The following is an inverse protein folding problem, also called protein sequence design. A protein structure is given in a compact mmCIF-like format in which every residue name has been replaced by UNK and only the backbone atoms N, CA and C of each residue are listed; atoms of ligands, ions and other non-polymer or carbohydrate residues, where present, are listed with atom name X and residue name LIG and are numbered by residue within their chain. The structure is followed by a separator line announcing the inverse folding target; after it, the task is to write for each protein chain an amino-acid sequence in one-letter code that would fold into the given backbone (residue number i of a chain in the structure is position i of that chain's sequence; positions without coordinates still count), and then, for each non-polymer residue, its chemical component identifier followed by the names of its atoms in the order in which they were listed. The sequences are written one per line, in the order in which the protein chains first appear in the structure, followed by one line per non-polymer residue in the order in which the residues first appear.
data_IF_244805092128
#
_entry.id   IF_244805092128
#
_cell.length_a   1.000
_cell.length_b   1.000
_cell.length_c   1.000
_cell.angle_alpha   90.00
_cell.angle_beta   90.00
_cell.angle_gamma   90.00
#
_symmetry.space_group_name_H-M   'P 1'
#
loop_
_entity.id
_entity.type
_entity.pdbx_description
1 polymer ?
#
# COMPACT_ATOMS: atom_id res chain seq x y z
N UNK A 1 20.15 9.04 -16.80
CA UNK A 1 19.64 10.35 -16.29
C UNK A 1 19.47 9.76 -14.38
N UNK A 2 19.93 10.89 -13.84
CA UNK A 2 20.12 10.77 -12.82
C UNK A 2 18.60 10.67 -11.74
N UNK A 3 18.23 10.13 -11.02
CA UNK A 3 17.10 9.67 -10.14
C UNK A 3 17.03 10.59 -8.65
N UNK A 4 18.43 10.83 -8.24
CA UNK A 4 18.77 11.05 -6.97
C UNK A 4 19.87 10.33 -5.98
N UNK A 5 20.55 10.65 -5.35
CA UNK A 5 21.63 9.80 -4.02
C UNK A 5 22.53 9.66 -5.13
N UNK A 6 22.73 9.41 -6.61
CA UNK A 6 23.68 8.82 -7.13
C UNK A 6 22.76 7.82 -8.08
N UNK A 7 21.58 7.62 -7.97
CA UNK A 7 20.91 6.21 -8.67
C UNK A 7 20.62 6.70 -10.32
N UNK A 8 20.94 5.78 -10.97
CA UNK A 8 20.65 6.38 -12.57
C UNK A 8 20.00 5.40 -13.54
N UNK A 9 19.25 6.20 -14.28
CA UNK A 9 18.78 4.97 -15.03
C UNK A 9 19.77 5.27 -16.47
N UNK A 10 20.29 3.78 -16.88
CA UNK A 10 21.06 4.28 -18.01
C UNK A 10 20.25 3.16 -19.30
N UNK A 11 19.85 4.08 -20.33
CA UNK A 11 18.71 3.74 -21.00
C UNK A 11 19.55 2.97 -22.71
N UNK A 12 20.95 2.88 -22.26
CA UNK A 12 21.68 2.24 -23.61
C UNK A 12 21.11 0.34 -22.49
N UNK A 13 20.81 0.33 -21.61
CA UNK A 13 20.21 -1.10 -21.29
C UNK A 13 18.78 -1.95 -21.81
N UNK A 14 18.42 -0.25 -22.00
CA UNK A 14 17.24 -0.94 -22.85
C UNK A 14 16.78 -1.86 -23.88
N UNK A 15 16.22 -2.64 -24.61
CA UNK A 15 16.04 -3.24 -25.52
C UNK A 15 15.97 -2.35 -26.48
N UNK A 16 16.65 -3.14 -27.74
CA UNK A 16 17.46 -2.09 -29.03
C UNK A 16 15.56 -1.58 -29.72
N UNK A 17 14.53 -2.17 -29.56
CA UNK A 17 13.09 -1.10 -29.90
C UNK A 17 12.55 -0.54 -29.13
N UNK A 18 13.17 -0.39 -27.77
CA UNK A 18 12.18 0.17 -26.94
C UNK A 18 12.11 1.56 -27.43
N UNK A 19 10.98 2.12 -26.83
CA UNK A 19 10.64 3.69 -26.88
C UNK A 19 10.41 4.29 -26.32
N UNK A 20 10.58 5.19 -25.60
CA UNK A 20 10.86 6.12 -24.39
C UNK A 20 9.20 6.61 -24.03
N UNK A 21 8.37 6.68 -25.47
CA UNK A 21 6.78 7.36 -25.60
C UNK A 21 5.65 6.51 -25.47
N UNK A 22 6.21 5.11 -25.82
CA UNK A 22 5.32 4.13 -26.23
C UNK A 22 4.12 4.79 -24.43
N UNK A 23 2.66 4.50 -25.17
CA UNK A 23 1.63 4.81 -24.39
C UNK A 23 1.08 6.49 -23.91
N UNK A 24 1.90 6.50 -24.52
CA UNK A 24 1.59 8.72 -24.84
C UNK A 24 1.68 8.51 -26.27
N UNK A 25 0.09 9.32 -26.79
CA UNK A 25 -0.31 9.55 -27.94
C UNK A 25 -0.50 11.43 -28.20
N UNK A 26 -1.32 11.70 -28.98
CA UNK A 26 -1.53 12.89 -28.87
C UNK A 26 -2.79 13.33 -28.19
N UNK A 27 -3.73 12.13 -27.45
CA UNK A 27 -5.13 12.17 -26.79
C UNK A 27 -5.06 11.53 -25.26
N UNK A 28 -4.21 10.63 -25.03
CA UNK A 28 -4.04 9.62 -24.11
C UNK A 28 -2.55 9.26 -23.44
N UNK A 29 -2.35 8.89 -22.33
CA UNK A 29 -1.78 8.36 -21.43
C UNK A 29 -2.14 6.88 -21.05
N UNK A 30 -1.70 5.74 -21.40
CA UNK A 30 -2.35 4.77 -20.84
C UNK A 30 -1.66 3.66 -19.37
N UNK A 31 -2.00 3.28 -18.55
CA UNK A 31 -1.25 2.37 -17.67
C UNK A 31 -1.86 1.25 -17.69
N UNK A 32 -0.92 0.36 -17.49
CA UNK A 32 -1.53 -1.09 -16.83
C UNK A 32 -1.66 -1.23 -15.54
N UNK A 33 -2.61 -2.05 -14.80
CA UNK A 33 -2.84 -2.77 -13.63
C UNK A 33 -3.20 -3.79 -13.28
N UNK A 34 -2.82 -4.44 -12.39
CA UNK A 34 -3.12 -6.18 -12.38
C UNK A 34 -3.62 -6.11 -10.74
N UNK A 35 -4.56 -6.63 -10.72
CA UNK A 35 -5.20 -6.44 -9.19
C UNK A 35 -6.37 -7.74 -8.79
N UNK A 36 -6.63 -8.32 -7.76
CA UNK A 36 -7.47 -9.04 -7.26
C UNK A 36 -8.76 -8.93 -7.10
N UNK A 37 -9.27 -8.68 -7.98
CA UNK A 37 -11.33 -8.47 -8.39
C UNK A 37 -11.79 -10.04 -8.01
N UNK A 38 -11.27 -10.55 -7.41
CA UNK A 38 -11.54 -12.26 -6.94
C UNK A 38 -11.32 -13.04 -5.71
N UNK A 39 -11.63 -13.53 -4.84
CA UNK A 39 -11.05 -14.05 -3.60
C UNK A 39 -11.37 -13.25 -2.71
N UNK A 40 -9.97 -13.73 -1.38
CA UNK A 40 -10.38 -13.20 -0.04
C UNK A 40 -10.18 -11.55 -0.51
N UNK A 41 -9.39 -11.16 -1.20
CA UNK A 41 -8.28 -9.83 -1.15
C UNK A 41 -9.47 -8.77 -2.41
N UNK A 42 -10.52 -9.63 -2.99
CA UNK A 42 -11.30 -8.74 -3.98
C UNK A 42 -11.47 -7.28 -3.47
N UNK A 43 -12.07 -7.19 -2.78
CA UNK A 43 -12.26 -5.74 -1.89
C UNK A 43 -11.34 -4.39 -2.69
N UNK A 44 -9.78 -5.05 -2.61
CA UNK A 44 -8.83 -4.12 -3.42
C UNK A 44 -9.07 -3.67 -4.97
N UNK A 45 -9.75 -5.15 -5.98
CA UNK A 45 -9.82 -4.90 -7.46
C UNK A 45 -10.51 -3.58 -7.88
N UNK A 46 -10.77 -2.65 -6.86
CA UNK A 46 -11.57 -1.39 -7.55
C UNK A 46 -10.26 -0.23 -7.47
N UNK A 47 -9.51 -0.48 -6.65
CA UNK A 47 -8.24 0.64 -6.75
C UNK A 47 -7.78 1.31 -8.25
N UNK A 48 -7.71 0.40 -9.14
CA UNK A 48 -7.83 1.13 -10.45
C UNK A 48 -8.66 1.76 -10.76
N UNK A 49 -10.16 1.39 -10.76
CA UNK A 49 -11.05 1.57 -10.97
C UNK A 49 -11.08 3.58 -10.25
N UNK A 50 -11.17 3.48 -9.08
CA UNK A 50 -10.61 4.88 -8.51
C UNK A 50 -9.76 5.76 -8.80
N UNK A 51 -8.41 5.04 -9.31
CA UNK A 51 -7.40 5.82 -10.16
C UNK A 51 -8.05 6.29 -11.49
N UNK A 52 -8.83 5.58 -12.61
CA UNK A 52 -9.32 6.27 -13.51
C UNK A 52 -10.51 7.34 -12.41
N UNK A 53 -11.55 7.13 -11.87
CA UNK A 53 -12.31 8.36 -11.23
C UNK A 53 -11.90 9.43 -11.08
N UNK A 54 -10.46 9.64 -10.58
CA UNK A 54 -9.88 10.53 -9.86
C UNK A 54 -9.45 11.90 -11.04
N UNK A 55 -8.69 10.60 -12.48
CA UNK A 55 -8.51 11.25 -13.31
C UNK A 55 -9.84 11.93 -14.45
N UNK A 56 -10.71 10.95 -14.18
CA UNK A 56 -12.19 11.43 -15.47
C UNK A 56 -12.87 12.84 -14.47
N UNK A 57 -12.34 13.11 -13.34
CA UNK A 57 -13.08 14.32 -12.35
C UNK A 57 -12.10 15.17 -12.81
N UNK A 58 -10.73 15.39 -12.43
CA UNK A 58 -9.68 16.30 -13.15
C UNK A 58 -9.39 16.44 -13.98
N UNK A 59 -9.91 16.20 -15.26
CA UNK A 59 -9.62 16.14 -16.66
C UNK A 59 -7.86 15.83 -17.07
N UNK A 60 -8.00 16.04 -18.44
CA UNK A 60 -6.77 15.65 -19.11
C UNK A 60 -5.52 16.74 -18.78
N UNK A 61 -4.50 16.02 -18.68
CA UNK A 61 -3.17 16.27 -18.21
C UNK A 61 -2.49 16.58 -19.81
N UNK A 62 -2.01 17.52 -19.98
CA UNK A 62 -1.25 18.30 -21.11
C UNK A 62 -1.80 17.78 -22.32
N UNK A 63 -3.25 18.15 -22.34
CA UNK A 63 -4.32 17.68 -23.55
C UNK A 63 -4.97 16.34 -23.67
N UNK A 64 -4.24 15.44 -23.18
CA UNK A 64 -4.18 13.78 -23.08
C UNK A 64 -5.34 13.54 -21.87
N UNK A 65 -6.12 12.62 -22.15
CA UNK A 65 -6.72 11.37 -21.13
C UNK A 65 -5.64 10.49 -20.36
N UNK A 66 -5.56 9.97 -18.82
CA UNK A 66 -4.75 8.73 -18.37
C UNK A 66 -6.23 8.26 -18.30
N UNK A 67 -5.64 6.65 -19.17
CA UNK A 67 -6.67 5.84 -19.19
C UNK A 67 -5.99 4.43 -18.37
N UNK A 68 -6.79 3.94 -17.58
CA UNK A 68 -5.90 2.75 -16.65
C UNK A 68 -6.81 1.58 -17.49
N UNK A 69 -5.67 0.19 -17.98
CA UNK A 69 -6.16 -0.70 -18.35
C UNK A 69 -6.33 -1.71 -16.57
N UNK A 70 -6.78 -2.46 -16.55
CA UNK A 70 -6.65 -3.60 -15.80
C UNK A 70 -7.47 -4.66 -15.73
N UNK A 71 -6.59 -5.84 -15.16
CA UNK A 71 -6.93 -6.96 -15.36
C UNK A 71 -6.86 -7.79 -13.83
N UNK A 72 -7.72 -8.80 -13.77
CA UNK A 72 -8.03 -9.90 -12.66
C UNK A 72 -7.02 -10.73 -12.34
N UNK A 73 -6.35 -10.75 -11.29
CA UNK A 73 -5.06 -11.82 -11.04
C UNK A 73 -5.56 -12.91 -9.92
N UNK A 74 -6.82 -12.81 -9.38
CA UNK A 74 -7.21 -13.19 -7.93
C UNK A 74 -6.08 -13.49 -7.06
N UNK A 75 -5.14 -12.35 -7.11
CA UNK A 75 -4.01 -12.22 -5.48
C UNK A 75 -3.17 -14.13 -5.94
N UNK A 76 -3.00 -13.99 -7.82
CA UNK A 76 -2.26 -15.20 -8.23
C UNK A 76 -1.09 -14.67 -9.39
N UNK A 77 0.37 -14.50 -8.33
CA UNK A 77 1.62 -14.30 -9.17
C UNK A 77 1.22 -14.63 -10.66
N UNK A 78 1.04 -16.12 -10.73
CA UNK A 78 1.14 -16.20 -12.16
C UNK A 78 0.28 -15.67 -13.36
N UNK A 79 -0.59 -15.06 -12.25
CA UNK A 79 -1.75 -14.97 -13.41
C UNK A 79 -1.64 -13.27 -13.92
N UNK A 80 -0.97 -12.53 -12.71
CA UNK A 80 -0.52 -11.30 -12.82
C UNK A 80 0.45 -11.69 -13.81
N UNK A 81 1.56 -12.14 -13.93
CA UNK A 81 2.85 -12.11 -14.76
C UNK A 81 2.12 -12.37 -16.53
N UNK A 82 1.27 -13.15 -16.57
CA UNK A 82 -0.07 -13.57 -17.97
C UNK A 82 -0.47 -12.32 -18.07
N UNK A 83 -0.95 -11.93 -17.58
CA UNK A 83 -2.02 -9.93 -17.38
C UNK A 83 -1.00 -9.34 -17.90
N UNK A 84 0.49 -9.27 -17.17
CA UNK A 84 1.29 -7.80 -17.45
C UNK A 84 1.86 -8.25 -18.98
N UNK A 85 2.02 -9.70 -19.61
CA UNK A 85 3.04 -9.74 -20.35
C UNK A 85 1.99 -9.52 -21.60
N UNK A 86 0.57 -10.16 -21.27
CA UNK A 86 -0.65 -9.84 -22.57
C UNK A 86 -0.90 -7.97 -22.71
N UNK A 87 -0.66 -7.49 -21.56
CA UNK A 87 -1.04 -5.95 -21.72
C UNK A 87 0.51 -5.19 -22.56
N UNK A 88 1.43 -5.63 -22.04
CA UNK A 88 2.71 -5.07 -22.75
C UNK A 88 2.73 -5.32 -24.28
N UNK A 89 1.71 -6.37 -24.55
CA UNK A 89 1.81 -6.91 -25.91
C UNK A 89 0.69 -6.15 -26.62
N UNK A 90 -0.76 -5.97 -26.31
CA UNK A 90 -1.24 -4.86 -26.78
C UNK A 90 -2.01 -4.04 -26.40
N UNK A 91 -1.53 -3.05 -25.16
CA UNK A 91 -2.24 -1.95 -24.91
C UNK A 91 -1.52 -1.25 -25.16
N UNK A 92 -0.39 -0.91 -25.60
CA UNK A 92 0.86 0.00 -25.65
C UNK A 92 0.41 1.21 -24.27
N UNK A 93 1.11 0.64 -23.32
CA UNK A 93 1.22 1.18 -22.01
C UNK A 93 2.70 2.11 -21.84
N UNK A 94 2.71 3.08 -21.25
CA UNK A 94 3.48 4.01 -21.01
C UNK A 94 4.45 3.67 -19.85
N UNK A 95 3.88 2.15 -18.63
CA UNK A 95 3.91 1.87 -17.65
C UNK A 95 2.82 0.92 -16.95
N UNK A 96 3.28 0.59 -15.57
CA UNK A 96 2.29 -0.31 -14.86
C UNK A 96 2.06 0.72 -13.84
N UNK A 97 0.57 1.19 -13.47
CA UNK A 97 0.63 1.68 -11.97
C UNK A 97 -0.08 0.89 -10.93
N UNK A 98 0.42 0.84 -9.78
CA UNK A 98 -0.54 0.11 -9.12
C UNK A 98 -1.06 -1.14 -9.03
N UNK A 99 0.04 -2.20 -9.81
CA UNK A 99 -0.25 -3.59 -9.28
C UNK A 99 -0.08 -3.62 -7.41
N UNK A 100 -1.25 -4.89 -7.24
CA UNK A 100 -1.08 -5.35 -5.75
C UNK A 100 -0.52 -6.49 -5.38
N UNK A 101 0.06 -6.33 -4.27
CA UNK A 101 0.69 -7.74 -3.70
C UNK A 101 1.87 -8.13 -3.91
N UNK A 102 3.00 -8.42 -2.73
CA UNK A 102 4.27 -8.58 -2.62
C UNK A 102 4.75 -9.67 -3.68
N UNK A 103 4.00 -10.91 -3.61
CA UNK A 103 4.38 -11.78 -4.85
C UNK A 103 4.12 -11.70 -6.23
N UNK A 104 3.17 -10.85 -6.22
CA UNK A 104 2.42 -10.70 -7.67
C UNK A 104 3.30 -9.14 -8.13
N UNK A 105 3.98 -8.50 -7.56
CA UNK A 105 4.96 -7.63 -7.98
C UNK A 105 6.19 -8.33 -8.51
N UNK A 106 6.58 -9.06 -7.63
CA UNK A 106 7.67 -9.76 -7.81
C UNK A 106 8.06 -10.61 -9.09
N UNK A 107 6.69 -11.11 -9.24
CA UNK A 107 6.45 -12.16 -10.56
C UNK A 107 6.93 -11.05 -12.10
N UNK A 108 7.07 -9.89 -11.57
CA UNK A 108 7.09 -9.12 -12.97
C UNK A 108 8.27 -8.05 -12.71
N UNK A 109 8.27 -8.20 -11.60
CA UNK A 109 10.19 -7.34 -11.06
C UNK A 109 11.26 -6.97 -12.18
N UNK A 110 11.81 -8.03 -12.60
CA UNK A 110 13.01 -8.36 -13.38
C UNK A 110 12.25 -8.40 -14.77
N UNK A 111 11.66 -8.97 -14.98
CA UNK A 111 10.95 -8.52 -16.42
C UNK A 111 10.54 -7.04 -16.77
N UNK A 112 10.06 -6.22 -15.94
CA UNK A 112 9.60 -4.76 -16.09
C UNK A 112 11.05 -4.11 -16.70
N UNK A 113 11.60 -3.94 -15.10
CA UNK A 113 13.28 -3.36 -15.20
C UNK A 113 13.94 -3.87 -16.19
N UNK A 114 14.14 -4.92 -16.62
CA UNK A 114 14.80 -5.13 -17.98
C UNK A 114 14.25 -4.97 -19.23
N UNK A 115 13.05 -4.46 -19.41
CA UNK A 115 12.27 -3.76 -20.54
C UNK A 115 11.90 -2.45 -20.44
N UNK A 116 12.58 -1.53 -19.16
CA UNK A 116 12.73 -0.58 -19.27
C UNK A 116 11.32 -0.07 -19.15
N UNK A 117 10.51 -0.98 -18.34
CA UNK A 117 8.93 -0.29 -18.99
C UNK A 117 8.61 -0.08 -17.56
N UNK A 118 8.36 1.66 -17.10
CA UNK A 118 7.85 1.86 -15.41
C UNK A 118 6.70 0.65 -14.80
N UNK A 119 7.17 0.80 -13.35
CA UNK A 119 6.38 -0.36 -12.54
C UNK A 119 6.57 0.82 -10.98
N UNK A 120 5.14 1.63 -11.35
CA UNK A 120 4.84 2.65 -10.57
C UNK A 120 4.01 2.34 -9.16
N UNK A 121 3.75 2.64 -7.86
CA UNK A 121 3.10 2.81 -7.03
C UNK A 121 2.73 1.23 -6.64
N UNK A 122 3.89 0.61 -6.35
CA UNK A 122 3.50 -0.85 -5.92
C UNK A 122 2.35 -0.93 -5.06
N UNK A 123 1.28 -1.50 -4.56
CA UNK A 123 0.61 -1.78 -3.71
C UNK A 123 0.80 -2.46 -2.55
N UNK A 124 2.12 -2.46 -2.37
CA UNK A 124 2.94 -3.78 -1.29
C UNK A 124 3.97 -2.55 -0.57
N UNK A 125 4.21 -2.95 0.60
CA UNK A 125 5.50 -2.46 1.15
C UNK A 125 6.73 -3.28 1.54
N UNK A 126 6.33 -3.96 0.28
CA UNK A 126 8.21 -4.62 0.28
C UNK A 126 9.39 -3.58 0.31
N UNK A 127 10.25 -4.15 1.25
CA UNK A 127 11.63 -2.96 1.53
C UNK A 127 12.38 -3.27 -0.24
N UNK A 128 12.60 -4.29 -0.39
CA UNK A 128 12.72 -4.34 -2.16
C UNK A 128 12.41 -2.79 -3.03
N UNK A 129 11.30 -2.31 -2.91
CA UNK A 129 10.66 -1.07 -3.91
C UNK A 129 11.36 0.23 -3.57
N UNK A 130 12.35 0.03 -2.02
CA UNK A 130 13.38 1.31 -2.41
C UNK A 130 14.61 0.71 -2.73
N UNK A 131 15.25 0.09 -4.24
CA UNK A 131 16.23 -0.05 -4.60
C UNK A 131 16.52 0.89 -6.26
N UNK A 132 16.37 1.70 -5.97
CA UNK A 132 16.74 2.86 -7.11
C UNK A 132 18.02 2.48 -8.28
N UNK A 133 19.04 1.76 -7.63
CA UNK A 133 20.07 1.39 -8.05
C UNK A 133 20.50 0.55 -8.99
N UNK A 134 19.53 -0.77 -8.50
CA UNK A 134 19.26 -2.09 -9.25
C UNK A 134 18.34 -2.10 -10.01
N UNK A 135 17.08 -1.43 -9.45
CA UNK A 135 15.48 -1.49 -10.05
C UNK A 135 15.16 -0.36 -10.21
N UNK A 136 15.79 0.87 -10.82
CA UNK A 136 15.40 1.96 -11.29
C UNK A 136 13.85 2.03 -12.29
N UNK A 137 13.38 1.32 -12.57
CA UNK A 137 12.30 1.40 -12.80
C UNK A 137 11.13 1.43 -11.94
N UNK A 138 11.17 1.19 -11.06
CA UNK A 138 10.16 0.38 -9.97
C UNK A 138 10.22 1.42 -8.90
N UNK A 139 8.73 1.43 -8.11
CA UNK A 139 9.11 1.96 -6.94
C UNK A 139 7.22 1.76 -5.83
N UNK A 140 7.47 1.86 -5.05
CA UNK A 140 6.49 1.13 -3.58
C UNK A 140 5.44 2.42 -3.86
N UNK A 141 4.32 2.58 -3.24
CA UNK A 141 3.14 3.01 -2.65
C UNK A 141 3.15 3.11 -1.33
N UNK A 142 3.30 2.44 -0.40
CA UNK A 142 3.34 1.83 0.80
C UNK A 142 4.15 2.36 2.05
N UNK A 143 4.35 2.37 2.89
CA UNK A 143 5.16 2.31 3.96
C UNK A 143 5.59 0.89 3.80
N UNK A 144 7.32 0.75 4.42
CA UNK A 144 7.91 -0.56 4.24
C UNK A 144 7.58 -0.93 5.03
N UNK A 145 6.96 -2.56 5.14
CA UNK A 145 6.85 -3.50 6.32
C UNK A 145 7.71 -3.47 7.62
N UNK A 146 8.82 -3.06 7.06
CA UNK A 146 9.98 -3.40 8.23
C UNK A 146 9.98 -1.77 8.98
N UNK A 147 9.68 -1.05 8.24
CA UNK A 147 9.15 0.08 8.86
C UNK A 147 8.07 0.16 9.96
N UNK A 148 6.57 -0.27 9.05
CA UNK A 148 5.84 -0.50 10.04
C UNK A 148 5.75 -1.57 11.17
N UNK A 149 6.92 -2.67 11.16
CA UNK A 149 6.51 -3.62 12.28
C UNK A 149 7.86 -2.74 13.20
N UNK A 150 8.83 -1.99 12.80
CA UNK A 150 9.56 -1.60 13.80
C UNK A 150 8.94 -1.05 14.84
N UNK A 151 7.85 0.31 14.29
CA UNK A 151 6.18 0.62 14.86
C UNK A 151 5.86 0.04 15.52
N UNK A 152 5.52 -1.10 15.40
CA UNK A 152 4.87 -2.16 16.21
C UNK A 152 5.43 -2.53 17.40
N UNK A 153 6.76 -2.79 17.49
CA UNK A 153 7.45 -2.84 18.10
C UNK A 153 7.56 -2.15 19.29
N UNK A 154 7.67 -0.66 19.00
CA UNK A 154 7.96 -0.10 19.83
C UNK A 154 6.94 0.19 20.61
N UNK A 155 5.27 0.36 19.51
CA UNK A 155 4.38 0.39 20.66
C UNK A 155 4.11 -0.54 21.42
N UNK A 156 4.13 -1.84 21.11
CA UNK A 156 3.83 -2.70 22.18
C UNK A 156 5.29 -2.64 23.66
N UNK A 157 5.91 -2.23 23.16
CA UNK A 157 6.98 -2.36 24.29
C UNK A 157 6.39 -0.92 25.39
N UNK A 158 6.37 0.22 24.53
CA UNK A 158 5.59 1.35 25.65
C UNK A 158 3.95 1.59 26.31
N UNK A 159 3.27 0.77 25.67
CA UNK A 159 2.44 0.01 26.01
C UNK A 159 2.28 -0.77 27.11
N UNK A 160 2.79 -2.34 26.78
CA UNK A 160 2.62 -3.58 28.06
C UNK A 160 3.80 -3.34 28.88
N UNK A 161 5.11 -3.14 28.02
CA UNK A 161 6.33 -3.29 28.66
C UNK A 161 7.40 -4.51 28.39
N UNK A 162 8.44 -4.51 29.02
CA UNK A 162 9.15 -5.87 28.89
C UNK A 162 8.60 -6.50 29.50
N UNK A 163 8.95 -7.95 28.73
CA UNK A 163 8.09 -9.07 28.81
C UNK A 163 7.10 -9.67 28.39
N UNK A 164 6.22 -8.37 27.31
CA UNK A 164 5.32 -8.75 26.72
C UNK A 164 5.36 -10.07 25.78
N UNK A 165 4.48 -10.72 25.72
CA UNK A 165 3.92 -11.92 24.83
C UNK A 165 3.22 -11.70 23.93
N UNK A 166 3.68 -11.99 22.67
CA UNK A 166 3.27 -11.73 21.12
C UNK A 166 3.17 -12.94 20.41
N UNK A 167 1.72 -13.23 19.51
CA UNK A 167 1.15 -14.39 19.05
C UNK A 167 1.69 -13.77 17.38
N UNK A 168 1.87 -13.75 16.64
CA UNK A 168 1.98 -13.55 15.05
C UNK A 168 1.37 -14.29 13.93
N UNK A 169 -0.11 -14.02 13.76
CA UNK A 169 -0.69 -14.28 12.73
C UNK A 169 -0.34 -13.53 11.11
N UNK A 170 0.43 -14.16 10.37
CA UNK A 170 1.08 -13.69 9.02
C UNK A 170 0.59 -14.70 7.74
N UNK A 171 0.86 -13.96 6.78
CA UNK A 171 0.63 -14.70 5.48
C UNK A 171 1.59 -15.18 5.16
N UNK A 172 1.12 -16.68 4.47
CA UNK A 172 2.39 -17.28 4.06
C UNK A 172 2.73 -16.97 2.19
N UNK A 173 3.72 -15.61 2.37
CA UNK A 173 4.24 -14.94 0.98
C UNK A 173 5.54 -14.19 1.78
N UNK A 174 6.02 -13.52 0.92
CA UNK A 174 6.63 -12.38 0.93
C UNK A 174 6.50 -11.15 1.66
N UNK A 175 5.24 -10.79 1.68
CA UNK A 175 4.39 -9.72 2.62
C UNK A 175 4.39 -9.96 3.98
N UNK A 176 4.16 -11.35 4.45
CA UNK A 176 3.78 -11.67 5.84
C UNK A 176 4.92 -12.39 5.86
N UNK A 177 6.43 -12.64 5.18
CA UNK A 177 7.41 -12.78 5.58
C UNK A 177 8.51 -11.40 6.24
N UNK A 178 8.16 -10.14 5.10
CA UNK A 178 9.00 -9.26 5.30
C UNK A 178 8.14 -8.50 7.21
N UNK A 179 7.17 -8.60 7.02
CA UNK A 179 6.18 -7.83 8.73
C UNK A 179 7.04 -8.89 10.27
N UNK A 180 6.99 -10.16 9.77
CA UNK A 180 7.44 -11.16 10.69
C UNK A 180 8.99 -11.24 11.00
N UNK A 181 9.60 -10.99 10.27
CA UNK A 181 11.35 -11.34 10.35
C UNK A 181 11.79 -9.40 10.82
N UNK A 182 11.38 -8.32 10.31
CA UNK A 182 11.27 -7.50 10.82
C UNK A 182 10.75 -7.09 12.50
N UNK A 183 9.64 -7.71 12.46
CA UNK A 183 9.15 -7.50 14.05
C UNK A 183 10.28 -8.56 14.88
N UNK A 184 10.45 -9.86 14.53
CA UNK A 184 11.13 -10.91 15.07
C UNK A 184 12.68 -10.45 15.16
N UNK A 185 13.19 -9.59 14.39
CA UNK A 185 14.52 -8.45 14.63
C UNK A 185 14.06 -7.30 15.70
N UNK A 186 13.69 -6.73 15.84
CA UNK A 186 13.53 -5.60 16.94
C UNK A 186 13.06 -6.15 18.09
N UNK A 187 11.66 -6.93 18.50
CA UNK A 187 10.81 -7.83 19.56
C UNK A 187 12.03 -7.46 20.26
N UNK A 188 13.17 -8.64 20.29
CA UNK A 188 14.57 -8.58 21.75
C UNK A 188 15.03 -7.92 21.88
N UNK A 189 15.51 -6.57 21.11
CA UNK A 189 15.95 -5.65 22.21
C UNK A 189 15.03 -4.60 22.34
N UNK A 190 14.03 -4.82 22.83
CA UNK A 190 13.16 -3.98 23.22
C UNK A 190 12.51 -5.13 24.53
N UNK A 191 12.65 -6.15 24.65
CA UNK A 191 12.23 -7.20 25.63
C UNK A 191 11.49 -8.19 25.21
N UNK A 192 10.81 -8.10 24.05
CA UNK A 192 9.18 -8.22 24.13
C UNK A 192 9.56 -9.97 23.49
N UNK A 193 8.90 -10.84 23.63
CA UNK A 193 8.85 -12.69 23.30
C UNK A 193 7.64 -12.95 22.41
N UNK A 194 8.71 -13.62 20.95
CA UNK A 194 7.25 -14.11 20.03
C UNK A 194 7.04 -15.37 20.89
N UNK A 195 5.89 -15.45 21.13
CA UNK A 195 5.84 -16.93 21.79
C UNK A 195 4.98 -17.56 21.13
N UNK A 196 4.89 -17.75 19.95
CA UNK A 196 4.04 -18.47 18.79
C UNK A 196 4.09 -17.83 17.51
N UNK A 197 3.54 -18.45 16.34
CA UNK A 197 3.88 -17.57 14.71
C UNK A 197 2.93 -18.96 14.28
N UNK A 198 2.17 -18.51 13.49
CA UNK A 198 1.08 -19.01 12.50
C UNK A 198 1.46 -18.30 11.17
N UNK A 199 1.88 -18.99 9.64
CA UNK A 199 1.46 -18.08 8.29
C UNK A 199 0.47 -19.04 7.81
N UNK A 200 -1.24 -18.22 7.20
CA UNK A 200 -1.80 -19.05 6.49
C UNK A 200 -1.54 -18.76 4.78
N UNK A 201 -2.11 -19.56 4.48
CA UNK A 201 -2.29 -19.51 2.86
C UNK A 201 -3.41 -18.61 2.55
N UNK A 202 -2.57 -17.15 1.14
CA UNK A 202 -3.57 -15.89 1.14
C UNK A 202 -4.99 -16.99 0.25
N UNK A 203 -4.84 -17.93 -0.08
CA UNK A 203 -5.69 -17.81 -0.67
C UNK A 203 -6.76 -19.28 0.03
N UNK A 204 -6.91 -19.24 1.67
CA UNK A 204 -7.34 -19.77 2.62
C UNK A 204 -8.95 -19.09 2.71
N UNK A 205 -9.99 -20.18 3.06
CA UNK A 205 -10.96 -20.04 2.90
C UNK A 205 -11.16 -18.86 4.52
N UNK A 206 -10.61 -19.45 5.60
CA UNK A 206 -10.55 -18.96 6.44
C UNK A 206 -9.70 -18.95 7.57
N UNK A 207 -8.81 -18.07 8.40
CA UNK A 207 -8.08 -18.02 9.14
C UNK A 207 -8.33 -18.66 10.98
N UNK A 208 -9.87 -18.73 11.32
CA UNK A 208 -10.30 -19.31 12.20
C UNK A 208 -9.43 -20.03 13.04
N UNK A 209 -9.05 -21.21 12.55
CA UNK A 209 -8.19 -22.49 13.40
C UNK A 209 -6.76 -21.95 13.37
N UNK A 210 -6.09 -20.76 12.65
CA UNK A 210 -5.12 -20.66 13.11
C UNK A 210 -4.63 -19.75 14.35
N UNK A 211 -5.68 -18.68 14.04
CA UNK A 211 -5.70 -18.10 15.49
C UNK A 211 -6.25 -18.56 16.60
N UNK A 212 -6.97 -19.48 16.75
CA UNK A 212 -7.39 -20.57 17.66
C UNK A 212 -5.62 -21.56 17.99
N UNK A 213 -5.29 -22.02 17.56
CA UNK A 213 -3.85 -22.10 17.66
C UNK A 213 -3.22 -21.22 18.44
N UNK A 214 -2.82 -20.11 17.81
CA UNK A 214 -2.24 -19.08 18.75
C UNK A 214 -3.13 -18.70 19.91
N UNK A 215 -4.19 -18.83 20.29
CA UNK A 215 -4.82 -18.50 21.27
C UNK A 215 -4.18 -19.66 22.80
N UNK A 216 -3.59 -20.56 22.16
CA UNK A 216 -3.22 -21.45 23.30
C UNK A 216 -1.83 -21.18 23.59
N UNK A 217 -1.33 -19.88 23.23
CA UNK A 217 -0.21 -19.57 23.68
C UNK A 217 -0.49 -18.25 24.93
N UNK A 218 -1.63 -17.77 25.00
CA UNK A 218 -2.05 -16.62 26.05
C UNK A 218 -1.26 -15.65 25.87
N UNK A 219 -0.84 -15.49 24.66
CA UNK A 219 -0.06 -14.23 24.37
C UNK A 219 -0.54 -12.93 24.53
N UNK A 220 -0.02 -12.04 25.53
CA UNK A 220 -0.33 -10.83 25.33
C UNK A 220 -0.92 -9.64 24.36
N UNK A 221 -0.68 -10.13 23.10
CA UNK A 221 -0.65 -9.47 21.62
C UNK A 221 -0.33 -10.49 20.85
N UNK A 222 -1.66 -10.06 20.17
CA UNK A 222 -2.11 -10.67 18.53
C UNK A 222 -1.67 -9.74 17.57
N UNK A 223 -0.71 -9.60 16.61
CA UNK A 223 0.09 -9.06 15.10
C UNK A 223 -0.66 -9.79 14.04
N UNK A 224 -1.24 -9.29 13.58
CA UNK A 224 -2.42 -9.60 12.08
C UNK A 224 -1.64 -9.14 11.61
N UNK A 225 -0.13 -9.67 11.06
CA UNK A 225 0.24 -9.46 9.69
C UNK A 225 0.06 -9.68 8.60
N UNK A 226 -1.20 -9.67 8.61
CA UNK A 226 -2.39 -9.72 7.02
C UNK A 226 -3.02 -8.74 6.11
N UNK A 227 -3.84 -9.09 5.26
CA UNK A 227 -4.51 -8.03 4.54
C UNK A 227 -6.06 -8.44 4.56
N UNK A 228 -6.80 -7.55 3.89
CA UNK A 228 -8.22 -7.84 3.62
C UNK A 228 -9.31 -8.77 5.19
N UNK A 229 -10.19 -9.17 4.05
CA UNK A 229 -10.96 -10.06 5.13
C UNK A 229 -10.24 -11.28 6.22
N UNK A 230 -9.22 -11.72 5.81
CA UNK A 230 -8.78 -12.61 6.92
C UNK A 230 -8.10 -11.00 8.22
N UNK A 231 -7.94 -10.16 8.06
CA UNK A 231 -7.86 -9.54 9.38
C UNK A 231 -9.39 -9.23 10.27
N UNK A 232 -10.22 -9.11 9.62
CA UNK A 232 -11.73 -9.28 10.20
C UNK A 232 -12.00 -10.94 10.78
N UNK A 233 -11.45 -11.60 9.51
CA UNK A 233 -11.74 -13.38 10.63
C UNK A 233 -11.01 -13.47 11.85
N UNK A 234 -9.83 -12.97 11.76
CA UNK A 234 -9.19 -12.77 12.95
C UNK A 234 -9.35 -12.24 14.47
N UNK A 235 -10.03 -11.14 14.31
CA UNK A 235 -10.56 -10.46 15.50
C UNK A 235 -11.89 -11.18 15.73
N UNK A 236 -12.86 -11.51 14.81
CA UNK A 236 -14.05 -12.36 15.21
C UNK A 236 -13.54 -13.87 15.88
N UNK A 237 -12.46 -14.16 15.62
CA UNK A 237 -12.02 -15.64 15.67
C UNK A 237 -11.94 -15.26 17.78
N UNK A 238 -10.94 -14.17 17.99
CA UNK A 238 -10.41 -13.69 19.33
C UNK A 238 -11.93 -13.66 20.20
N UNK A 239 -12.43 -12.92 19.90
CA UNK A 239 -14.14 -12.90 20.62
C UNK A 239 -14.85 -14.00 20.29
N UNK A 240 -15.10 -14.79 19.55
CA UNK A 240 -15.79 -16.08 19.52
C UNK A 240 -14.98 -16.71 20.84
N UNK A 241 -14.05 -17.51 20.37
CA UNK A 241 -12.87 -18.36 21.82
C UNK A 241 -12.67 -17.33 22.92
N UNK A 242 -13.25 -15.67 23.08
CA UNK A 242 -12.90 -15.24 24.51
C UNK A 242 -11.43 -14.91 24.71
N UNK A 243 -10.15 -15.02 23.81
CA UNK A 243 -9.37 -14.72 24.19
C UNK A 243 -9.22 -13.04 23.94
N UNK A 244 -8.87 -12.22 23.94
CA UNK A 244 -8.30 -10.95 24.20
C UNK A 244 -7.37 -10.17 24.63
N UNK A 245 -6.51 -10.49 23.85
CA UNK A 245 -5.46 -9.68 23.47
C UNK A 245 -5.45 -8.42 23.02
N UNK A 246 -4.28 -7.31 22.89
CA UNK A 246 -3.84 -6.01 22.47
C UNK A 246 -4.40 -6.61 20.61
N UNK A 247 -4.68 -6.35 20.08
CA UNK A 247 -5.14 -6.68 18.68
C UNK A 247 -4.32 -5.78 17.87
N UNK A 248 -2.88 -5.51 16.66
CA UNK A 248 -2.30 -4.95 16.05
C UNK A 248 -2.67 -5.56 14.69
N UNK A 249 -3.10 -4.70 13.60
CA UNK A 249 -3.58 -5.55 12.24
C UNK A 249 -2.64 -4.51 11.49
N UNK A 250 -2.14 -5.07 10.26
CA UNK A 250 -1.19 -4.01 9.38
C UNK A 250 -2.40 -3.27 8.21
N UNK A 251 -1.41 -2.18 7.75
CA UNK A 251 -2.00 -1.36 7.22
C UNK A 251 -3.30 -1.40 6.23
N UNK A 252 -2.90 -2.70 5.39
CA UNK A 252 -3.92 -3.19 4.61
C UNK A 252 -5.22 -3.42 5.07
N UNK A 253 -5.44 -3.35 6.30
CA UNK A 253 -6.77 -3.71 6.97
C UNK A 253 -7.38 -2.38 7.68
N UNK A 254 -6.88 -1.05 7.10
CA UNK A 254 -7.16 -0.04 7.56
C UNK A 254 -8.97 0.54 7.51
N UNK A 255 -9.62 0.16 6.13
CA UNK A 255 -10.59 0.48 5.84
C UNK A 255 -11.39 0.54 6.81
N UNK A 256 -12.38 1.12 7.29
CA UNK A 256 -13.39 1.39 8.42
C UNK A 256 -14.46 0.71 7.74
N UNK A 257 -15.06 1.36 6.81
CA UNK A 257 -16.55 1.04 5.85
C UNK A 257 -16.27 -0.46 5.76
N UNK A 258 -15.20 -1.28 5.05
CA UNK A 258 -14.74 -1.84 4.10
C UNK A 258 -14.94 -3.28 4.95
N UNK A 259 -14.10 -3.44 6.63
CA UNK A 259 -13.24 -4.34 7.42
C UNK A 259 -14.14 -4.14 8.85
N UNK A 260 -14.49 -3.32 9.58
CA UNK A 260 -14.44 -2.58 10.73
C UNK A 260 -15.95 -2.53 10.62
N UNK A 261 -16.81 -1.79 10.22
CA UNK A 261 -17.97 -1.05 10.39
C UNK A 261 -19.12 -2.57 10.27
N UNK A 262 -18.93 -3.57 8.93
CA UNK A 262 -19.66 -4.59 9.33
C UNK A 262 -19.98 -5.48 10.81
N UNK A 263 -18.79 -5.48 11.19
CA UNK A 263 -18.20 -6.25 12.64
C UNK A 263 -19.05 -5.39 14.06
N UNK A 264 -18.76 -3.94 13.91
CA UNK A 264 -19.94 -3.18 14.89
C UNK A 264 -18.53 -2.91 15.87
N UNK A 265 -19.26 -2.81 17.32
CA UNK A 265 -18.77 -2.97 18.67
C UNK A 265 -17.75 -3.85 18.79
N UNK A 266 -17.66 -4.97 18.42
CA UNK A 266 -16.18 -6.31 17.63
C UNK A 266 -15.15 -5.68 17.70
N UNK A 267 -14.87 -4.31 16.45
CA UNK A 267 -13.84 -4.17 15.95
C UNK A 267 -12.90 -3.01 17.09
N UNK A 268 -13.62 -3.17 18.60
CA UNK A 268 -13.02 -2.11 19.28
C UNK A 268 -11.82 -2.22 19.88
N UNK A 269 -10.70 -1.45 20.01
CA UNK A 269 -9.78 -1.74 20.80
C UNK A 269 -8.53 -2.36 19.53
N UNK A 270 -8.77 -2.63 18.41
CA UNK A 270 -7.97 -2.68 17.39
C UNK A 270 -7.00 -1.58 17.10
N UNK A 271 -5.69 -1.84 17.15
CA UNK A 271 -5.08 -0.90 16.86
C UNK A 271 -3.94 -1.18 15.38
N UNK A 272 -3.40 -0.09 14.75
CA UNK A 272 -2.80 -0.15 13.46
C UNK A 272 -1.95 1.40 13.46
N UNK A 273 -0.70 1.33 12.68
CA UNK A 273 -0.23 2.31 12.07
C UNK A 273 -0.47 3.04 11.23
N UNK A 274 -1.52 3.99 10.96
CA UNK A 274 -2.60 4.79 10.05
C UNK A 274 -1.22 5.50 9.06
N UNK A 275 -1.20 5.28 7.85
CA UNK A 275 -0.80 6.64 7.07
C UNK A 275 -1.46 7.31 6.14
N UNK A 276 -2.76 7.26 6.06
CA UNK A 276 -3.39 7.39 5.35
C UNK A 276 -5.21 7.83 6.03
N UNK A 277 -5.74 9.15 5.56
CA UNK A 277 -7.23 9.32 6.02
C UNK A 277 -8.04 8.40 5.54
N UNK A 278 -8.97 7.71 6.02
CA UNK A 278 -9.99 6.71 5.51
C UNK A 278 -11.43 7.98 5.40
N UNK A 279 -12.32 7.48 3.88
CA UNK A 279 -13.24 8.57 3.99
C UNK A 279 -14.35 8.12 5.02
N UNK A 280 -14.65 7.11 5.29
CA UNK A 280 -15.73 6.45 6.11
C UNK A 280 -15.42 6.34 8.00
N UNK A 281 -14.12 7.35 8.10
CA UNK A 281 -13.97 7.70 9.90
C UNK A 281 -14.76 8.72 10.05
N UNK A 282 -15.68 8.79 11.00
CA UNK A 282 -16.81 9.71 11.39
C UNK A 282 -16.16 10.83 12.28
N UNK A 283 -14.72 10.59 12.33
CA UNK A 283 -13.70 11.51 12.77
C UNK A 283 -13.58 13.12 11.94
N UNK A 284 -13.44 12.24 10.97
CA UNK A 284 -13.23 13.05 9.47
C UNK A 284 -14.10 14.10 8.80
N UNK A 285 -15.39 13.66 9.27
CA UNK A 285 -16.68 14.18 8.50
C UNK A 285 -16.50 15.46 7.92
N UNK A 286 -16.08 16.58 8.64
CA UNK A 286 -15.61 17.90 8.80
C UNK A 286 -14.21 18.13 7.51
N UNK A 287 -13.08 16.95 7.59
CA UNK A 287 -12.45 17.25 6.45
C UNK A 287 -12.44 17.73 5.65
N UNK A 288 -11.77 18.71 4.70
CA UNK A 288 -11.78 19.40 3.29
C UNK A 288 -11.83 18.28 2.42
N UNK A 289 -10.63 17.34 2.48
CA UNK A 289 -10.30 16.76 1.45
C UNK A 289 -11.46 15.43 1.56
N UNK A 290 -11.63 14.59 2.53
CA UNK A 290 -12.79 14.17 3.05
C UNK A 290 -14.13 14.14 2.26
N UNK A 291 -14.55 15.53 2.25
CA UNK A 291 -15.54 16.24 1.71
C UNK A 291 -15.45 15.94 0.60
N UNK A 292 -14.14 16.20 -0.29
CA UNK A 292 -13.81 16.78 -1.60
C UNK A 292 -13.99 14.97 -2.54
N UNK A 293 -13.09 14.18 -1.86
CA UNK A 293 -13.36 13.00 -2.79
C UNK A 293 -14.82 12.16 -2.35
N UNK A 294 -14.91 12.54 -1.12
CA UNK A 294 -16.41 12.06 -1.64
C UNK A 294 -17.39 12.70 -2.31
N UNK A 295 -17.69 13.66 -2.36
CA UNK A 295 -18.24 14.53 -3.45
C UNK A 295 -18.15 14.14 -4.90
N UNK A 296 -16.78 14.11 -5.28
CA UNK A 296 -16.28 13.62 -6.01
C UNK A 296 -16.42 12.11 -6.81
N UNK A 297 -16.72 11.67 -5.84
CA UNK A 297 -17.07 9.80 -5.87
C UNK A 297 -18.73 9.80 -6.05
N UNK A 298 -19.38 10.60 -5.00
CA UNK A 298 -20.96 10.76 -5.21
C UNK A 298 -21.09 11.48 -6.92
N UNK A 299 -20.83 12.24 -7.03
CA UNK A 299 -21.17 13.44 -8.26
C UNK A 299 -21.20 11.92 -9.14
N UNK A 300 -20.23 11.09 -9.68
CA UNK A 300 -19.61 9.94 -10.32
C UNK A 300 -20.45 8.91 -10.16
N UNK A 301 -21.86 8.89 -9.08
CA UNK A 301 -22.38 7.74 -9.03
C UNK A 301 -21.31 6.39 -8.20
N UNK A 302 -20.52 6.57 -7.54
CA UNK A 302 -19.90 5.35 -7.20
C UNK A 302 -20.02 5.94 -5.13
N UNK A 303 -20.55 4.74 -4.58
CA UNK A 303 -20.79 4.97 -3.28
C UNK A 303 -19.24 4.95 -2.31
N UNK A 304 -18.44 6.14 -1.95
CA UNK A 304 -17.35 6.11 -1.39
C UNK A 304 -17.16 5.18 -0.19
N UNK A 305 -18.12 4.94 0.58
CA UNK A 305 -17.80 3.74 1.55
C UNK A 305 -17.95 1.77 1.03
N UNK A 306 -18.27 1.54 -0.55
CA UNK A 306 -18.20 0.64 -1.07
C UNK A 306 -16.93 0.34 -1.54
N UNK A 307 -16.18 -0.62 -1.22
CA UNK A 307 -14.71 -0.82 -1.66
C UNK A 307 -13.40 -0.78 -1.98
N UNK A 308 -12.63 -0.35 -2.74
CA UNK A 308 -11.48 0.33 -2.71
C UNK A 308 -11.45 1.50 -3.27
N UNK A 309 -12.45 2.02 -4.17
CA UNK A 309 -12.14 3.60 -5.24
C UNK A 309 -11.50 4.43 -4.35
N UNK A 310 -12.07 4.92 -3.29
CA UNK A 310 -11.20 5.70 -2.10
C UNK A 310 -9.63 5.90 -1.92
N UNK A 311 -9.26 4.78 -2.01
CA UNK A 311 -7.76 4.26 -2.14
C UNK A 311 -7.35 4.72 -3.23
N UNK A 312 -7.89 4.49 -4.75
CA UNK A 312 -7.49 4.80 -5.82
C UNK A 312 -7.58 6.13 -6.14
N UNK A 313 -8.54 7.18 -5.74
CA UNK A 313 -8.09 8.15 -5.66
C UNK A 313 -6.73 8.77 -4.92
N UNK A 314 -6.66 8.75 -3.83
CA UNK A 314 -5.38 8.86 -3.56
C UNK A 314 -4.01 8.58 -4.08
N UNK A 315 -4.08 7.43 -4.98
CA UNK A 315 -3.05 7.39 -6.17
C UNK A 315 -3.15 7.76 -7.19
N UNK A 316 -4.24 8.33 -6.96
CA UNK A 316 -4.40 8.68 -8.61
C UNK A 316 -4.22 10.38 -8.35
N UNK A 317 -4.20 10.71 -7.28
CA UNK A 317 -3.41 12.70 -6.44
C UNK A 317 -2.23 12.28 -7.27
N UNK A 318 -1.20 11.64 -6.56
CA UNK A 318 0.10 11.28 -6.38
C UNK A 318 0.42 10.56 -8.06
N UNK A 319 -0.17 9.92 -8.97
CA UNK A 319 0.21 9.77 -9.93
C UNK A 319 0.25 10.80 -11.43
N UNK A 320 -0.81 12.40 -10.28
CA UNK A 320 -1.35 13.36 -11.17
C UNK A 320 0.32 14.15 -11.05
N UNK A 321 0.13 14.48 -9.62
CA UNK A 321 1.95 15.18 -9.21
C UNK A 321 2.52 14.78 -10.20
N UNK A 322 2.90 13.49 -10.09
CA UNK A 322 4.26 13.04 -10.74
C UNK A 322 4.23 13.53 -12.51
N UNK A 323 3.33 13.36 -12.96
CA UNK A 323 2.71 13.45 -14.71
C UNK A 323 2.73 14.87 -14.76
N UNK A 324 2.43 16.03 -13.85
CA UNK A 324 2.33 16.95 -13.78
C UNK A 324 3.77 16.82 -13.94
N UNK A 325 4.51 17.20 -13.12
CA UNK A 325 6.24 17.18 -13.38
C UNK A 325 7.00 16.75 -14.31
N UNK A 326 6.31 15.50 -15.01
CA UNK A 326 7.32 15.37 -15.64
C UNK A 326 6.71 15.92 -17.22
N UNK A 327 5.84 16.37 -17.12
CA UNK A 327 5.28 17.06 -18.74
C UNK A 327 5.87 18.64 -18.71
N UNK A 328 6.51 18.96 -17.84
CA UNK A 328 7.10 20.24 -17.70
C UNK A 328 8.76 20.24 -17.91
N UNK A 329 9.29 18.75 -17.71
CA UNK A 329 10.49 18.53 -17.98
C UNK A 329 10.85 18.32 -19.44
N UNK A 330 12.14 18.96 -19.98
CA UNK A 330 12.29 18.72 -21.65
C UNK A 330 11.95 17.73 -22.09
N UNK A 331 11.31 17.55 -23.26
CA UNK A 331 10.91 15.87 -23.70
C UNK A 331 9.26 15.64 -23.18
N UNK A 332 8.75 16.07 -22.28
CA UNK A 332 7.81 16.04 -21.79
C UNK A 332 7.39 14.38 -20.84
N UNK A 333 6.02 14.09 -21.17
CA UNK A 333 5.93 13.04 -20.67
C UNK A 333 6.01 11.82 -21.12
N UNK A 334 7.16 10.70 -20.89
CA UNK A 334 7.69 9.52 -21.72
C UNK A 334 8.24 9.02 -20.20
N UNK A 335 8.62 7.42 -20.26
CA UNK A 335 9.21 6.53 -19.77
C UNK A 335 10.04 7.30 -18.47
N UNK A 336 11.27 7.50 -19.21
CA UNK A 336 12.65 8.07 -18.13
C UNK A 336 11.84 9.16 -17.18
N UNK A 337 11.23 10.58 -18.44
CA UNK A 337 10.80 11.77 -17.18
C UNK A 337 10.00 11.73 -16.10
N UNK A 338 8.68 10.38 -16.51
CA UNK A 338 7.80 9.76 -15.91
C UNK A 338 9.11 8.91 -14.37
N UNK A 339 9.47 8.14 -14.44
CA UNK A 339 10.91 7.50 -13.34
C UNK A 339 11.51 8.41 -12.57
N UNK A 340 12.02 9.95 -13.46
CA UNK A 340 12.45 11.15 -12.79
C UNK A 340 12.00 11.89 -11.88
N UNK A 341 10.88 12.14 -12.55
CA UNK A 341 9.42 12.92 -11.40
C UNK A 341 9.00 11.96 -10.49
N UNK A 342 8.64 10.51 -10.04
CA UNK A 342 8.63 9.45 -9.42
C UNK A 342 9.98 9.54 -8.46
N UNK A 343 10.48 9.33 -8.68
CA UNK A 343 12.03 9.36 -7.93
C UNK A 343 12.21 10.67 -6.82
N UNK A 344 11.95 11.87 -7.95
CA UNK A 344 12.62 12.87 -7.09
C UNK A 344 10.70 13.56 -6.43
N UNK A 345 9.92 12.90 -6.69
CA UNK A 345 8.81 13.50 -5.81
C UNK A 345 8.61 14.46 -4.75
N UNK A 346 7.99 15.08 -4.69
CA UNK A 346 7.66 16.09 -3.19
C UNK A 346 7.00 16.70 -3.02
N UNK A 347 5.86 16.55 -2.10
CA UNK A 347 4.34 17.06 -2.48
C UNK A 347 3.82 16.93 -0.89
N UNK A 348 2.82 17.81 -0.17
CA UNK A 348 1.86 18.09 0.73
C UNK A 348 1.11 17.34 0.41
N UNK A 349 0.69 15.89 0.80
CA UNK A 349 -0.65 14.68 0.42
C UNK A 349 -1.71 15.16 1.17
N UNK A 350 -2.93 15.73 0.63
CA UNK A 350 -4.11 16.10 1.52
C UNK A 350 -4.58 14.95 2.22
N UNK A 351 -4.33 13.89 1.78
CA UNK A 351 -5.19 12.37 2.09
C UNK A 351 -4.27 11.50 3.33
N UNK A 352 -2.98 12.59 3.35
CA UNK A 352 -1.86 11.54 4.48
C UNK A 352 -2.67 12.21 5.90
N UNK A 353 -2.03 11.28 7.08
CA UNK A 353 -2.13 11.52 8.45
C UNK A 353 -1.14 12.58 8.85
N UNK A 354 -2.03 13.13 9.62
CA UNK A 354 -0.76 14.60 9.70
C UNK A 354 -0.66 15.53 8.79
N UNK A 355 -1.37 15.50 7.34
CA UNK A 355 -0.48 15.72 6.61
C UNK A 355 0.84 16.12 5.87
N UNK A 356 1.34 14.39 6.56
CA UNK A 356 2.79 14.23 6.04
C UNK A 356 3.36 14.31 4.72
N UNK A 357 4.12 14.99 4.52
CA UNK A 357 4.41 15.16 3.10
C UNK A 357 4.85 13.55 2.50
N UNK A 358 4.51 13.44 0.95
CA UNK A 358 4.65 12.36 0.16
C UNK A 358 6.42 12.83 -0.40
N UNK A 359 7.52 12.64 -0.44
CA UNK A 359 9.07 12.66 -0.85
C UNK A 359 9.82 11.59 -1.30
N UNK A 360 10.35 11.70 -2.36
CA UNK A 360 11.60 11.04 -2.46
C UNK A 360 12.95 11.65 -3.13
N UNK A 361 13.87 11.27 -3.07
CA UNK A 361 15.45 11.56 -3.35
C UNK A 361 16.41 10.38 -4.02
N UNK A 362 15.42 9.10 -4.72
CA UNK A 362 16.07 8.13 -5.61
C UNK A 362 17.28 7.38 -4.63
N UNK A 363 18.52 7.61 -4.56
CA UNK A 363 19.02 6.61 -3.17
C UNK A 363 19.25 7.33 -2.23
N UNK A 364 19.10 8.64 -1.87
CA UNK A 364 18.94 9.42 -0.83
C UNK A 364 18.11 8.71 0.15
N UNK A 365 16.74 9.23 -0.62
CA UNK A 365 15.32 8.63 0.21
C UNK A 365 14.83 7.81 -0.85
N UNK A 366 14.14 6.42 -0.33
CA UNK A 366 13.88 5.92 -1.46
C UNK A 366 12.54 5.32 -1.42
N UNK A 367 11.52 5.68 -0.28
CA UNK A 367 10.51 5.64 0.35
C UNK A 367 9.51 6.18 0.57
N UNK A 368 8.43 6.55 -0.83
CA UNK A 368 7.64 7.72 -0.67
C UNK A 368 6.81 7.61 0.62
N UNK A 369 6.88 6.97 1.64
CA UNK A 369 5.54 6.91 2.67
C UNK A 369 6.34 6.41 4.34
N UNK A 370 7.00 7.44 4.53
CA UNK A 370 7.34 6.87 5.74
C UNK A 370 7.05 7.56 7.36
N UNK A 371 6.04 8.51 7.47
CA UNK A 371 5.35 8.89 8.37
C UNK A 371 4.23 8.31 8.61
N UNK A 372 3.78 7.82 9.62
CA UNK A 372 2.65 7.41 10.01
C UNK A 372 2.22 7.65 11.55
N UNK A 373 0.63 7.37 11.88
CA UNK A 373 0.56 7.38 13.55
C UNK A 373 -0.35 5.95 13.81
N UNK A 374 0.25 5.64 15.28
CA UNK A 374 -0.94 4.42 15.97
C UNK A 374 -2.33 5.20 16.13
N UNK A 375 -3.51 4.23 15.30
CA UNK A 375 -4.89 4.76 15.98
C UNK A 375 -5.25 3.25 16.68
N UNK A 376 -6.14 4.00 17.42
CA UNK A 376 -6.97 2.74 17.82
C UNK A 376 -8.45 2.82 17.37
N UNK A 377 -9.15 1.58 16.63
CA UNK A 377 -10.28 2.31 16.71
C UNK A 377 -11.74 1.83 17.42
N UNK A 378 -12.47 3.11 17.55
CA UNK A 378 -13.86 3.09 18.33
C UNK A 378 -14.62 3.06 17.36
N UNK A 379 -16.10 2.05 18.13
CA UNK A 379 -16.77 2.30 17.30
C UNK A 379 -17.96 2.16 18.11
N UNK A 380 -19.01 2.98 18.28
CA UNK A 380 -19.94 3.32 19.01
C UNK A 380 -21.19 4.44 18.72
N UNK A 381 -21.75 4.78 19.04
CA UNK A 381 -23.12 5.81 18.92
C UNK A 381 -22.82 7.02 17.59
N UNK A 382 -22.04 7.05 17.37
CA UNK A 382 -20.79 8.13 16.77
C UNK A 382 -20.43 8.25 16.02
N UNK A 383 -20.51 6.80 15.20
CA UNK A 383 -19.57 5.93 14.24
C UNK A 383 -18.46 5.61 14.23
N UNK A 384 -18.12 4.48 13.45
CA UNK A 384 -17.01 4.13 13.60
C UNK A 384 -15.63 4.94 13.15
N UNK A 385 -14.50 5.22 14.18
CA UNK A 385 -13.61 6.04 14.05
C UNK A 385 -12.12 5.69 14.46
N UNK A 386 -11.33 6.35 13.34
CA UNK A 386 -10.01 6.05 14.18
C UNK A 386 -9.26 7.22 15.32
N UNK A 387 -9.09 6.64 16.69
CA UNK A 387 -8.60 7.80 17.31
C UNK A 387 -6.79 7.55 17.70
N UNK A 388 -6.76 8.62 17.65
CA UNK A 388 -4.91 8.72 17.75
C UNK A 388 -4.26 8.31 19.57
N UNK A 389 -3.63 7.56 19.41
CA UNK A 389 -2.96 7.07 20.51
C UNK A 389 -1.21 7.67 20.35
N UNK A 390 -0.46 7.67 19.48
CA UNK A 390 0.28 8.42 19.28
C UNK A 390 0.30 9.79 18.65
N UNK A 391 1.72 10.17 18.86
CA UNK A 391 1.89 11.70 17.66
C UNK A 391 2.29 10.90 16.64
N UNK A 392 2.33 11.83 15.32
CA UNK A 392 3.08 11.30 14.05
C UNK A 392 4.45 10.65 14.24
N UNK A 393 4.31 9.67 13.92
CA UNK A 393 5.73 8.77 13.99
C UNK A 393 6.52 9.30 13.00
N UNK A 394 7.48 9.57 12.38
CA UNK A 394 8.03 10.14 11.21
C UNK A 394 9.43 9.78 11.21
N UNK A 395 10.15 9.19 10.12
CA UNK A 395 11.00 8.23 9.78
C UNK A 395 11.46 8.90 8.02
N UNK A 396 11.00 9.71 7.70
CA UNK A 396 11.27 10.79 6.46
C UNK A 396 12.96 10.89 6.49
N UNK A 397 13.43 10.34 5.13
CA UNK A 397 15.10 9.82 4.88
C UNK A 397 15.60 9.43 5.86
N UNK A 398 14.63 8.40 6.75
CA UNK A 398 15.57 7.95 7.82
C UNK A 398 15.75 6.44 7.77
N UNK A 399 14.27 5.50 6.62
CA UNK A 399 14.75 4.43 6.25
C UNK A 399 15.60 4.00 5.34
N UNK A 400 16.35 4.78 4.82
CA UNK A 400 17.39 4.42 3.97
C UNK A 400 17.42 4.24 2.51
N UNK A 401 17.63 2.84 1.82
CA UNK A 401 18.09 2.15 0.48
C UNK A 401 17.55 0.86 0.96
N UNK A 402 17.01 0.46 0.28
CA UNK A 402 17.07 -1.37 0.05
C UNK A 402 18.55 -1.97 0.10
N UNK A 403 19.35 -2.16 1.12
CA UNK A 403 20.52 -3.18 0.70
C UNK A 403 21.54 -2.78 1.09
N UNK A 404 21.33 -1.07 1.77
CA UNK A 404 22.47 -0.54 2.48
C UNK A 404 22.67 -0.42 4.18
#
# INVERSE_FOLDING_TARGET
MELGGGAMIDITECPDEWDNYQGVTDSEIRFGSSLPRSGALAGFGTISDGVQLYFDHVGPIDGRNVVMVSQDDGYVAARTKTNVEEMIDVENLLGFAGILGSPNNLAVHDLLNENCIPQLLNLTGLPEWGDPNNYPWTTGALMSYETEARIWCQHVADEIGSGATVAILSLDNDAGEAWRVAFNECAPGLGLDVVDEVQHDPQADSVGPDVTTLAASDADVLLVASSGAFCVQAVLTTATIAWEPLVLVANGCQRIALFWAPIGPLANGIRLVNTQKDLSDASLADDEWVQFVRGALDSQGVDPDAESHALGYIFGEILHEVLLDAADMDGGINRTNLMRAMWQMSFDSRGAIGNAPRSMDGANDSYMVEAGRIEELVVDADGARYVPISDVIDYEGQTGTFGQ
#
